data_IF_794298294811
#
_entry.id   IF_794298294811
#
_cell.length_a   1.000
_cell.length_b   1.000
_cell.length_c   1.000
_cell.angle_alpha   90.00
_cell.angle_beta   90.00
_cell.angle_gamma   90.00
#
_symmetry.space_group_name_H-M   'P 1'
#
loop_
_entity.id
_entity.type
_entity.pdbx_description
1 polymer ?
#
# COMPACT_ATOMS: atom_id res chain seq x y z
N UNK A 1 50.58 -25.29 -23.51
CA UNK A 1 48.94 -25.82 -23.46
C UNK A 1 48.61 -25.75 -21.89
N UNK A 2 47.56 -24.81 -21.66
CA UNK A 2 46.77 -24.49 -20.38
C UNK A 2 45.88 -25.45 -20.10
N UNK A 3 46.00 -26.07 -18.88
CA UNK A 3 45.37 -26.77 -17.90
C UNK A 3 43.32 -26.15 -17.84
N UNK A 4 42.27 -26.71 -18.07
CA UNK A 4 41.21 -26.57 -18.32
C UNK A 4 40.64 -26.99 -16.90
N UNK A 5 40.49 -25.74 -16.12
CA UNK A 5 39.88 -26.16 -14.61
C UNK A 5 38.19 -26.61 -14.81
N UNK A 6 38.22 -27.56 -14.77
CA UNK A 6 36.87 -28.26 -14.54
C UNK A 6 36.04 -27.20 -13.04
N UNK A 7 34.87 -26.81 -13.44
CA UNK A 7 33.78 -26.30 -12.85
C UNK A 7 33.07 -26.56 -12.10
N UNK A 8 33.28 -27.27 -10.55
CA UNK A 8 32.54 -28.64 -9.97
C UNK A 8 30.84 -28.08 -9.85
N UNK A 9 30.41 -28.33 -10.67
CA UNK A 9 28.81 -28.23 -10.43
C UNK A 9 28.50 -28.01 -8.67
N UNK A 10 27.88 -26.99 -8.25
CA UNK A 10 27.65 -26.90 -6.96
C UNK A 10 25.87 -27.06 -7.05
N UNK A 11 25.95 -28.86 -6.50
CA UNK A 11 24.19 -28.48 -5.45
C UNK A 11 24.22 -27.93 -4.84
N UNK A 12 23.28 -27.00 -5.16
CA UNK A 12 22.35 -26.55 -3.81
C UNK A 12 22.06 -27.82 -3.51
N UNK A 13 22.11 -28.21 -1.89
CA UNK A 13 21.79 -29.25 -1.09
C UNK A 13 20.57 -28.89 -0.20
N UNK A 14 19.53 -28.90 -0.92
CA UNK A 14 18.62 -28.65 -0.29
C UNK A 14 17.96 -29.34 1.06
N UNK A 15 18.60 -29.50 2.29
CA UNK A 15 17.66 -30.12 3.25
C UNK A 15 16.06 -30.06 3.68
N UNK A 16 15.79 -31.09 2.37
CA UNK A 16 14.13 -31.10 2.46
C UNK A 16 14.22 -31.96 3.89
N UNK A 17 13.44 -31.67 4.73
CA UNK A 17 12.81 -31.97 6.16
C UNK A 17 13.02 -31.62 7.32
N UNK A 18 12.35 -30.38 7.26
CA UNK A 18 12.27 -29.70 8.80
C UNK A 18 11.19 -29.46 8.98
N UNK A 19 10.61 -30.57 9.99
CA UNK A 19 9.27 -30.07 10.60
C UNK A 19 9.17 -29.53 11.66
N UNK A 20 9.19 -28.20 11.85
CA UNK A 20 9.38 -27.56 13.04
C UNK A 20 8.29 -27.59 13.39
N UNK A 21 8.21 -28.06 14.99
CA UNK A 21 7.26 -27.59 16.09
C UNK A 21 7.56 -25.82 16.33
N UNK A 22 6.35 -25.95 16.84
CA UNK A 22 5.94 -24.63 17.00
C UNK A 22 6.58 -23.87 18.48
N UNK A 23 7.63 -23.88 18.36
CA UNK A 23 8.83 -23.62 19.26
C UNK A 23 9.76 -21.65 18.96
N UNK A 24 9.30 -21.12 19.77
CA UNK A 24 10.32 -19.48 20.00
C UNK A 24 11.67 -19.59 18.90
N UNK A 25 11.99 -19.51 18.43
CA UNK A 25 13.43 -19.94 17.97
C UNK A 25 14.24 -19.15 19.18
N UNK A 26 15.44 -19.72 19.55
CA UNK A 26 16.52 -18.91 19.81
C UNK A 26 16.84 -17.93 19.26
N UNK A 27 16.79 -16.45 20.04
CA UNK A 27 17.58 -15.63 19.41
C UNK A 27 18.84 -15.96 19.07
N UNK A 28 19.20 -15.96 17.65
CA UNK A 28 20.62 -16.07 17.09
C UNK A 28 20.83 -17.38 16.92
N UNK A 29 19.55 -18.19 16.54
CA UNK A 29 19.85 -19.68 15.74
C UNK A 29 19.98 -19.68 13.86
N UNK A 30 21.06 -20.57 13.67
CA UNK A 30 21.03 -20.06 11.97
C UNK A 30 20.20 -20.75 11.40
N UNK A 31 19.25 -20.24 10.63
CA UNK A 31 18.29 -20.98 9.57
C UNK A 31 18.33 -21.29 8.38
N UNK A 32 19.42 -20.67 7.37
CA UNK A 32 19.97 -20.84 6.60
C UNK A 32 21.83 -20.96 6.41
N UNK A 33 22.19 -21.79 5.36
CA UNK A 33 23.48 -21.40 5.44
C UNK A 33 23.68 -22.03 3.32
N UNK A 34 24.47 -20.69 2.99
CA UNK A 34 25.17 -21.23 1.53
C UNK A 34 26.84 -21.03 1.75
N UNK A 35 27.04 -22.49 1.45
CA UNK A 35 28.47 -22.72 1.31
C UNK A 35 29.09 -22.52 3.24
N UNK A 36 30.08 -21.64 3.64
CA UNK A 36 30.46 -20.96 4.73
C UNK A 36 29.57 -19.77 5.10
N UNK A 37 28.43 -19.48 4.76
CA UNK A 37 28.05 -18.26 4.67
C UNK A 37 26.56 -18.33 5.72
N UNK A 38 26.57 -18.30 6.97
CA UNK A 38 25.51 -18.43 7.74
C UNK A 38 24.67 -17.42 7.72
N UNK A 39 22.79 -17.62 7.89
CA UNK A 39 21.83 -16.99 8.35
C UNK A 39 21.60 -16.88 9.40
N UNK A 40 21.23 -16.58 10.57
CA UNK A 40 20.85 -16.42 11.78
C UNK A 40 19.08 -15.77 12.00
N UNK A 41 18.28 -16.65 12.52
CA UNK A 41 17.17 -15.54 12.88
C UNK A 41 16.89 -14.46 13.64
N UNK A 42 18.14 -13.99 14.09
CA UNK A 42 18.21 -12.15 14.21
C UNK A 42 18.08 -11.42 13.04
N UNK A 43 18.61 -11.84 12.02
CA UNK A 43 19.13 -11.11 10.77
C UNK A 43 18.14 -11.02 10.12
N UNK A 44 16.75 -11.24 10.16
CA UNK A 44 15.49 -11.74 9.29
C UNK A 44 14.63 -10.52 9.92
N UNK A 45 14.53 -9.03 10.22
CA UNK A 45 13.53 -8.16 10.17
C UNK A 45 12.10 -8.36 10.07
N UNK A 46 11.24 -8.72 11.08
CA UNK A 46 9.64 -8.79 11.03
C UNK A 46 9.49 -10.52 10.50
N UNK A 47 10.87 -11.26 10.80
CA UNK A 47 10.21 -12.32 10.18
C UNK A 47 8.72 -13.35 10.69
N UNK A 48 8.77 -12.50 12.19
CA UNK A 48 7.50 -13.43 12.91
C UNK A 48 5.70 -13.02 11.82
N UNK A 49 5.72 -12.07 11.10
CA UNK A 49 4.97 -11.49 9.94
C UNK A 49 4.85 -11.78 8.72
N UNK A 50 5.80 -12.89 8.48
CA UNK A 50 5.94 -13.28 7.13
C UNK A 50 5.26 -14.69 7.30
N UNK A 51 4.80 -15.28 6.26
CA UNK A 51 4.00 -16.25 5.93
C UNK A 51 5.66 -17.29 5.40
N UNK A 52 5.61 -18.49 5.38
CA UNK A 52 6.84 -19.72 4.88
C UNK A 52 7.36 -19.08 3.92
N UNK A 53 6.11 -19.00 2.50
CA UNK A 53 7.29 -18.57 1.30
C UNK A 53 7.45 -17.62 1.38
N UNK A 54 7.05 -16.32 1.93
CA UNK A 54 7.86 -15.09 1.80
C UNK A 54 8.88 -15.37 2.48
N UNK A 55 8.91 -16.00 3.71
CA UNK A 55 10.36 -16.37 4.39
C UNK A 55 11.51 -16.65 3.96
N UNK A 56 11.11 -18.08 3.21
CA UNK A 56 11.99 -18.57 2.38
C UNK A 56 12.74 -17.90 1.05
N UNK A 57 11.95 -16.91 0.55
CA UNK A 57 11.93 -15.95 -0.48
C UNK A 57 13.11 -14.95 0.49
N UNK A 58 13.07 -14.21 1.24
CA UNK A 58 13.98 -13.48 1.91
C UNK A 58 15.11 -13.96 1.96
N UNK A 59 15.29 -15.12 2.95
CA UNK A 59 16.22 -15.70 3.53
C UNK A 59 17.19 -16.03 2.27
N UNK A 60 16.26 -16.86 1.11
CA UNK A 60 17.37 -16.99 0.11
C UNK A 60 18.32 -15.95 -0.69
N UNK A 61 17.36 -14.93 -0.99
CA UNK A 61 17.58 -13.12 -1.33
C UNK A 61 18.86 -12.55 -0.25
N UNK A 62 19.01 -12.91 0.94
CA UNK A 62 20.09 -12.65 1.97
C UNK A 62 20.93 -13.16 1.31
N UNK A 63 21.04 -14.67 1.31
CA UNK A 63 22.42 -15.92 1.45
C UNK A 63 22.74 -15.01 0.08
N UNK A 64 22.13 -14.84 -1.56
CA UNK A 64 22.41 -14.12 -2.55
C UNK A 64 23.52 -13.54 -2.33
N UNK A 65 22.48 -12.23 -1.51
CA UNK A 65 23.44 -11.48 -1.90
C UNK A 65 24.78 -11.37 -0.76
N UNK A 66 25.01 -11.52 0.12
CA UNK A 66 25.97 -12.51 1.29
C UNK A 66 27.38 -12.90 0.11
N UNK A 67 26.54 -13.51 -0.36
CA UNK A 67 27.51 -14.65 -1.75
C UNK A 67 28.52 -13.62 -2.68
N UNK A 68 27.57 -12.73 -3.39
CA UNK A 68 27.87 -11.58 -4.10
C UNK A 68 28.77 -10.49 -3.43
N UNK A 69 28.75 -10.18 -2.27
CA UNK A 69 29.11 -9.30 -1.85
C UNK A 69 30.76 -9.95 -1.23
N UNK A 70 31.03 -11.19 -0.49
CA UNK A 70 32.03 -11.67 -0.55
C UNK A 70 32.75 -12.04 -1.82
N UNK A 71 32.05 -12.30 -2.88
CA UNK A 71 32.73 -12.17 -4.31
C UNK A 71 33.09 -11.02 -4.74
N UNK A 72 32.84 -10.38 -4.47
CA UNK A 72 33.06 -8.38 -4.81
C UNK A 72 34.22 -8.18 -3.78
N UNK A 73 33.99 -8.52 -2.31
CA UNK A 73 35.49 -8.16 -1.44
C UNK A 73 36.19 -9.28 -1.50
N UNK A 74 36.38 -10.24 -2.14
CA UNK A 74 37.86 -11.39 -2.62
C UNK A 74 38.09 -10.82 -3.96
N UNK A 75 37.85 -10.08 -5.14
CA UNK A 75 38.04 -9.39 -6.09
C UNK A 75 38.51 -8.00 -5.60
N UNK A 76 38.52 -7.52 -4.28
CA UNK A 76 38.89 -5.99 -3.60
C UNK A 76 38.44 -5.20 -4.54
N UNK A 77 36.76 -5.02 -5.12
CA UNK A 77 35.54 -4.19 -5.69
C UNK A 77 35.43 -3.45 -5.14
N UNK A 78 35.54 -3.52 -3.55
CA UNK A 78 35.39 -2.06 -2.37
C UNK A 78 36.77 -1.16 -2.39
N UNK A 79 37.91 -1.40 -3.13
CA UNK A 79 38.59 -0.95 -3.29
C UNK A 79 38.75 -0.26 -4.67
N UNK A 80 37.95 -0.32 -5.25
CA UNK A 80 37.75 0.54 -6.86
C UNK A 80 36.98 1.80 -6.47
N UNK A 81 38.05 3.20 -7.25
CA UNK A 81 37.97 4.25 -6.67
C UNK A 81 36.12 4.61 -7.29
N UNK A 82 35.61 4.23 -7.70
CA UNK A 82 34.07 4.78 -8.26
C UNK A 82 33.37 3.81 -6.98
N UNK A 83 33.79 2.61 -6.39
CA UNK A 83 33.02 1.87 -5.43
C UNK A 83 33.31 2.91 -3.97
N UNK A 84 34.49 3.68 -3.58
CA UNK A 84 35.30 3.94 -2.93
C UNK A 84 34.03 5.09 -2.59
N UNK A 85 33.95 5.96 -3.79
CA UNK A 85 33.04 7.06 -3.48
C UNK A 85 32.23 7.33 -3.19
N UNK A 86 31.29 5.60 -3.93
CA UNK A 86 29.93 5.15 -3.46
C UNK A 86 29.67 5.06 -2.28
N UNK A 87 30.63 4.89 -1.54
CA UNK A 87 30.87 3.89 -0.24
C UNK A 87 30.89 5.70 0.80
N UNK A 88 31.47 6.14 0.47
CA UNK A 88 31.62 7.66 1.30
C UNK A 88 30.33 8.51 1.27
N UNK A 89 29.84 8.48 -0.31
CA UNK A 89 28.67 9.52 -0.35
C UNK A 89 27.79 8.69 0.71
N UNK A 90 27.64 7.72 0.35
CA UNK A 90 26.36 6.99 1.10
C UNK A 90 26.58 6.96 2.58
N UNK A 91 27.77 6.85 3.00
CA UNK A 91 27.88 6.70 4.93
C UNK A 91 27.81 8.25 5.11
N UNK A 92 28.32 9.21 4.52
CA UNK A 92 28.26 10.69 4.44
C UNK A 92 26.30 10.62 4.48
N UNK A 93 25.76 10.78 3.46
CA UNK A 93 24.06 10.54 3.74
C UNK A 93 23.22 10.23 5.00
N UNK A 94 24.11 8.28 5.13
CA UNK A 94 23.42 8.01 6.32
C UNK A 94 23.44 8.73 7.17
N UNK A 95 24.94 9.12 7.93
CA UNK A 95 25.07 9.92 8.82
C UNK A 95 24.22 11.04 9.22
N UNK A 96 23.83 11.85 7.98
CA UNK A 96 23.22 12.92 7.64
C UNK A 96 21.65 12.81 8.48
N UNK A 97 21.32 11.82 7.21
CA UNK A 97 19.60 11.14 7.69
C UNK A 97 19.41 10.63 9.19
N UNK A 98 20.28 10.17 9.93
CA UNK A 98 20.21 9.52 10.84
C UNK A 98 19.87 10.23 11.99
N UNK A 99 20.82 11.09 11.58
CA UNK A 99 21.15 12.71 12.81
C UNK A 99 20.01 13.55 12.99
N UNK A 100 19.04 13.80 11.29
CA UNK A 100 18.20 14.71 11.37
C UNK A 100 16.79 13.79 11.58
N UNK A 101 16.89 12.73 11.10
CA UNK A 101 15.60 11.67 11.65
C UNK A 101 15.75 11.91 13.27
N UNK A 102 16.82 12.02 14.30
CA UNK A 102 16.77 12.02 15.50
C UNK A 102 16.27 13.16 16.14
N UNK A 103 16.81 14.10 15.49
CA UNK A 103 16.17 15.71 16.06
C UNK A 103 15.43 16.60 15.74
N UNK A 104 14.57 15.62 14.66
CA UNK A 104 13.27 15.88 14.05
C UNK A 104 12.23 15.12 14.80
N UNK A 105 12.33 14.03 15.24
CA UNK A 105 11.31 13.12 15.99
C UNK A 105 10.86 13.82 17.44
N UNK A 106 9.45 13.79 17.20
CA UNK A 106 8.66 14.76 18.45
C UNK A 106 8.62 13.60 19.76
N UNK A 107 8.59 14.47 20.75
CA UNK A 107 8.72 13.50 22.42
C UNK A 107 7.75 12.23 21.58
N UNK A 108 8.37 11.08 23.03
CA UNK A 108 7.29 9.83 22.89
C UNK A 108 5.92 10.16 23.56
N UNK A 109 5.55 11.62 24.08
CA UNK A 109 4.36 12.10 24.93
C UNK A 109 3.65 12.79 24.03
N UNK A 110 4.03 13.30 22.49
CA UNK A 110 3.65 14.04 21.50
C UNK A 110 2.42 13.25 20.65
N UNK A 111 1.27 13.27 19.90
CA UNK A 111 0.49 14.18 20.94
C UNK A 111 0.14 13.95 22.36
N UNK A 112 0.25 15.12 22.94
CA UNK A 112 -1.17 14.64 24.09
C UNK A 112 -2.33 14.57 24.09
N UNK A 113 -3.61 13.89 25.06
CA UNK A 113 -4.65 14.08 25.08
C UNK A 113 -5.58 15.79 24.45
N UNK A 114 -5.22 16.51 24.57
CA UNK A 114 -5.41 17.83 24.32
C UNK A 114 -5.43 18.04 23.05
N UNK A 115 -3.93 17.80 22.47
CA UNK A 115 -3.60 18.14 21.03
C UNK A 115 -4.21 16.96 20.46
N UNK A 116 -4.73 16.20 20.77
CA UNK A 116 -5.23 15.02 19.83
C UNK A 116 -7.15 15.38 19.78
N UNK A 117 -7.56 15.38 20.70
CA UNK A 117 -8.79 16.08 20.70
C UNK A 117 -8.91 17.60 19.97
N UNK A 118 -7.97 18.21 19.96
CA UNK A 118 -8.66 19.34 19.19
C UNK A 118 -7.86 18.81 17.67
N UNK A 119 -6.95 18.36 17.20
CA UNK A 119 -6.87 17.62 15.75
C UNK A 119 -7.95 17.02 15.23
N UNK A 120 -8.49 16.05 16.62
CA UNK A 120 -9.92 15.34 15.85
C UNK A 120 -11.10 16.37 15.72
N UNK A 121 -11.08 17.54 16.51
CA UNK A 121 -12.51 18.46 16.04
C UNK A 121 -12.22 19.07 15.13
N UNK A 122 -11.03 19.88 14.61
CA UNK A 122 -10.36 20.35 13.11
C UNK A 122 -10.53 19.04 12.18
N UNK A 123 -10.50 17.92 12.41
CA UNK A 123 -10.54 17.06 11.17
C UNK A 123 -11.95 16.84 10.73
N UNK A 124 -13.05 16.85 11.90
CA UNK A 124 -14.19 15.83 11.63
C UNK A 124 -14.90 16.16 10.32
N UNK A 125 -14.67 17.39 9.86
CA UNK A 125 -15.64 17.43 8.55
C UNK A 125 -15.00 16.90 7.27
N UNK A 126 -13.63 16.55 7.28
CA UNK A 126 -12.76 15.57 6.81
C UNK A 126 -12.85 13.67 6.83
N UNK A 127 -13.16 13.67 7.92
CA UNK A 127 -13.08 12.65 8.85
C UNK A 127 -14.78 11.86 8.53
N UNK A 128 -15.87 12.67 7.87
CA UNK A 128 -16.86 12.29 7.62
C UNK A 128 -17.19 10.93 6.03
N UNK A 129 -17.41 9.74 6.82
CA UNK A 129 -17.38 8.55 5.83
C UNK A 129 -18.74 9.10 5.54
N UNK A 130 -18.88 8.93 3.73
CA UNK A 130 -20.39 8.98 3.00
C UNK A 130 -21.29 7.96 2.87
N UNK A 131 -22.78 8.49 3.44
CA UNK A 131 -23.60 7.14 2.83
C UNK A 131 -22.68 6.09 1.84
N UNK A 132 -23.00 5.12 1.98
CA UNK A 132 -22.68 4.14 0.50
C UNK A 132 -23.69 3.09 0.59
N UNK A 133 -23.93 2.29 -0.69
CA UNK A 133 -24.85 1.21 -1.05
C UNK A 133 -24.52 -0.10 -1.67
N UNK A 134 -24.83 -0.39 -0.87
CA UNK A 134 -24.67 -2.01 -1.89
C UNK A 134 -25.66 -2.26 -2.78
N UNK A 135 -25.38 -2.33 -3.86
CA UNK A 135 -26.20 -2.06 -5.29
C UNK A 135 -26.08 -3.40 -6.01
N UNK A 136 -26.88 -3.53 -6.83
CA UNK A 136 -27.49 -4.35 -7.91
C UNK A 136 -28.29 -3.94 -8.62
N UNK A 137 -28.05 -4.08 -10.00
CA UNK A 137 -29.20 -3.58 -11.09
C UNK A 137 -29.00 -4.88 -12.28
N UNK A 138 -30.29 -4.81 -12.97
CA UNK A 138 -30.30 -5.43 -14.27
C UNK A 138 -30.30 -3.82 -15.13
N UNK A 139 -29.28 -4.05 -16.19
CA UNK A 139 -29.69 -2.92 -17.48
C UNK A 139 -29.68 -3.57 -18.51
N UNK A 140 -30.67 -3.02 -19.30
CA UNK A 140 -31.71 -3.57 -20.40
C UNK A 140 -31.72 -2.39 -21.04
N UNK A 141 -31.87 -2.53 -22.58
CA UNK A 141 -32.44 -1.64 -23.71
C UNK A 141 -34.27 -2.04 -24.00
N UNK A 142 -34.58 -1.09 -24.23
CA UNK A 142 -36.32 -1.52 -24.09
C UNK A 142 -36.86 -2.02 -24.80
N UNK A 143 -36.44 -2.72 -25.52
CA UNK A 143 -36.61 -4.30 -26.63
C UNK A 143 -36.62 -5.59 -25.49
N UNK A 144 -36.18 -5.48 -24.48
CA UNK A 144 -35.75 -5.94 -23.20
C UNK A 144 -36.34 -6.26 -21.98
N UNK A 145 -37.08 -5.08 -21.91
CA UNK A 145 -37.41 -4.65 -20.95
C UNK A 145 -38.79 -4.99 -20.12
N UNK A 146 -39.79 -5.46 -21.14
CA UNK A 146 -41.25 -6.14 -20.84
C UNK A 146 -40.94 -7.28 -20.59
N UNK A 147 -39.53 -8.50 -21.30
CA UNK A 147 -39.33 -9.72 -20.79
C UNK A 147 -38.96 -9.80 -19.23
N UNK A 148 -37.65 -8.61 -19.15
CA UNK A 148 -37.28 -8.90 -17.66
C UNK A 148 -38.58 -8.32 -16.53
N UNK A 149 -39.20 -7.33 -16.77
CA UNK A 149 -40.31 -7.27 -16.20
C UNK A 149 -41.20 -8.66 -15.62
N UNK A 150 -41.63 -9.27 -16.96
CA UNK A 150 -42.28 -10.62 -16.66
C UNK A 150 -41.45 -11.58 -15.95
N UNK A 151 -40.69 -11.55 -16.12
CA UNK A 151 -39.42 -12.78 -14.86
C UNK A 151 -39.71 -12.35 -13.87
N UNK A 152 -39.45 -10.77 -13.20
CA UNK A 152 -39.37 -10.95 -11.91
C UNK A 152 -40.77 -10.53 -11.32
N UNK A 153 -41.61 -10.07 -12.30
CA UNK A 153 -43.18 -10.28 -11.62
C UNK A 153 -43.50 -11.70 -11.13
N UNK A 154 -43.14 -12.81 -12.20
CA UNK A 154 -43.37 -14.10 -11.73
C UNK A 154 -42.47 -14.65 -10.59
N UNK A 155 -40.89 -14.29 -10.46
CA UNK A 155 -40.31 -14.78 -9.37
C UNK A 155 -39.41 -13.55 -9.57
N UNK A 156 -39.99 -12.44 -8.11
CA UNK A 156 -39.43 -11.56 -7.33
C UNK A 156 -37.61 -12.05 -7.22
N UNK A 157 -37.62 -13.51 -5.82
CA UNK A 157 -36.11 -14.28 -6.10
C UNK A 157 -35.13 -13.72 -7.09
N UNK A 158 -35.84 -14.95 -8.60
CA UNK A 158 -35.05 -14.65 -9.49
C UNK A 158 -34.10 -13.64 -9.96
N UNK A 159 -33.68 -12.49 -9.12
CA UNK A 159 -33.41 -11.38 -9.68
C UNK A 159 -31.70 -11.11 -10.37
N UNK A 160 -31.00 -12.27 -8.98
CA UNK A 160 -29.71 -12.49 -9.76
C UNK A 160 -29.71 -13.81 -11.07
N UNK A 161 -30.47 -14.32 -11.06
CA UNK A 161 -30.67 -14.97 -12.26
C UNK A 161 -30.85 -14.38 -13.27
N UNK A 162 -31.97 -13.26 -13.56
CA UNK A 162 -32.06 -12.53 -14.44
C UNK A 162 -31.23 -11.33 -14.95
N UNK A 163 -30.61 -11.13 -13.88
CA UNK A 163 -29.15 -10.29 -14.10
C UNK A 163 -28.61 -10.70 -14.71
N UNK A 164 -27.57 -12.12 -14.14
CA UNK A 164 -26.80 -12.80 -14.91
C UNK A 164 -27.09 -13.36 -16.59
N UNK A 165 -28.27 -13.46 -17.12
CA UNK A 165 -29.05 -13.84 -18.23
C UNK A 165 -29.45 -12.95 -19.04
N UNK A 166 -29.95 -11.75 -18.78
CA UNK A 166 -30.42 -10.73 -19.62
C UNK A 166 -30.34 -9.28 -19.48
N UNK A 167 -29.39 -9.16 -18.54
CA UNK A 167 -28.46 -7.63 -18.20
C UNK A 167 -27.50 -7.46 -19.47
N UNK A 168 -27.16 -6.56 -20.02
CA UNK A 168 -26.35 -6.25 -21.16
C UNK A 168 -24.96 -4.85 -20.34
N UNK A 169 -25.27 -4.90 -19.06
CA UNK A 169 -23.76 -4.34 -18.71
C UNK A 169 -23.34 -5.95 -17.87
N UNK A 170 -22.30 -5.83 -18.74
CA UNK A 170 -22.09 -7.26 -18.59
C UNK A 170 -20.90 -7.61 -17.54
N UNK A 171 -20.52 -6.06 -16.85
CA UNK A 171 -19.13 -6.64 -15.61
C UNK A 171 -20.21 -6.74 -14.57
N UNK A 172 -21.47 -6.11 -14.20
CA UNK A 172 -22.43 -6.67 -13.20
C UNK A 172 -23.02 -8.03 -13.52
N UNK A 173 -23.56 -8.25 -14.73
CA UNK A 173 -24.07 -9.78 -14.84
C UNK A 173 -23.33 -10.77 -14.82
N UNK A 174 -21.76 -10.70 -14.72
CA UNK A 174 -21.22 -11.99 -14.25
C UNK A 174 -20.96 -11.55 -12.77
N UNK A 175 -21.72 -10.84 -11.81
CA UNK A 175 -21.66 -10.91 -10.15
C UNK A 175 -23.15 -11.01 -9.85
N UNK A 176 -24.06 -11.84 -10.70
CA UNK A 176 -25.38 -11.85 -11.18
C UNK A 176 -26.42 -10.35 -10.82
N UNK A 177 -25.50 -9.24 -11.02
CA UNK A 177 -25.73 -8.17 -11.22
C UNK A 177 -25.31 -7.02 -9.71
N UNK A 178 -24.74 -7.13 -9.12
CA UNK A 178 -23.77 -6.44 -8.26
C UNK A 178 -22.95 -5.73 -8.83
N UNK A 179 -23.44 -4.53 -8.12
CA UNK A 179 -22.03 -3.10 -8.06
C UNK A 179 -20.96 -2.86 -7.90
N UNK A 180 -21.31 -3.55 -6.13
CA UNK A 180 -20.88 -3.73 -5.13
C UNK A 180 -20.99 -2.24 -3.83
N UNK A 181 -20.55 -1.80 -3.56
CA UNK A 181 -20.28 -0.16 -2.63
C UNK A 181 -20.43 0.47 -3.08
N UNK A 182 -21.29 1.72 -3.51
CA UNK A 182 -20.93 2.68 -4.25
C UNK A 182 -21.22 3.78 -3.21
N UNK A 183 -20.64 5.29 -3.06
CA UNK A 183 -21.44 6.44 -2.43
C UNK A 183 -21.85 6.91 -3.20
N UNK A 184 -22.44 7.93 -2.63
CA UNK A 184 -23.55 9.06 -2.96
C UNK A 184 -23.04 9.60 -4.37
N UNK A 185 -21.80 10.07 -4.07
CA UNK A 185 -20.93 10.35 -5.26
C UNK A 185 -20.78 9.89 -6.65
N UNK A 186 -21.16 8.88 -6.19
CA UNK A 186 -20.42 7.52 -7.59
C UNK A 186 -21.85 7.01 -8.29
N UNK A 187 -22.90 7.50 -7.36
CA UNK A 187 -23.89 6.82 -8.12
C UNK A 187 -24.93 8.45 -9.12
N UNK A 188 -25.40 8.08 -10.04
CA UNK A 188 -26.27 9.26 -10.77
C UNK A 188 -27.32 9.45 -10.47
N UNK A 189 -27.40 10.94 -10.12
CA UNK A 189 -28.47 11.73 -9.39
C UNK A 189 -29.88 11.34 -9.39
N UNK A 190 -30.33 10.93 -10.24
CA UNK A 190 -31.68 10.41 -10.96
C UNK A 190 -32.05 9.01 -10.42
N UNK A 191 -30.83 7.84 -10.12
CA UNK A 191 -31.15 7.08 -8.96
C UNK A 191 -30.79 7.20 -7.61
N UNK A 192 -29.72 8.27 -7.31
CA UNK A 192 -29.98 8.55 -5.62
C UNK A 192 -31.17 9.04 -5.68
N UNK A 193 -31.80 9.46 -6.19
CA UNK A 193 -33.35 10.01 -5.21
C UNK A 193 -34.31 9.42 -4.87
N UNK A 194 -34.11 7.87 -5.90
CA UNK A 194 -34.65 6.97 -5.94
C UNK A 194 -34.53 5.81 -4.42
N UNK A 195 -33.38 5.57 -4.24
CA UNK A 195 -32.30 4.55 -3.51
C UNK A 195 -33.29 5.02 -1.97
N UNK A 196 -33.29 5.90 -0.94
CA UNK A 196 -34.17 5.97 0.06
C UNK A 196 -35.36 5.68 -0.38
N UNK A 197 -35.96 5.11 -1.15
CA UNK A 197 -37.26 5.36 -1.18
C UNK A 197 -37.87 3.23 -1.27
N UNK A 198 -36.09 2.76 -1.50
CA UNK A 198 -36.38 1.64 -1.54
C UNK A 198 -35.81 0.59 -0.26
N UNK A 199 -36.61 -0.30 -0.13
CA UNK A 199 -36.21 -1.32 1.35
C UNK A 199 -35.30 -1.99 0.42
N UNK A 200 -34.76 -2.47 1.72
CA UNK A 200 -33.35 -3.62 1.79
C UNK A 200 -34.21 -4.89 1.22
N UNK A 201 -33.22 -4.95 -0.05
CA UNK A 201 -34.13 -6.14 -1.08
C UNK A 201 -35.08 -6.53 -1.89
N UNK A 202 -35.73 -5.10 -1.90
CA UNK A 202 -37.07 -4.62 -2.78
C UNK A 202 -36.26 -4.26 -4.13
N UNK A 203 -37.08 -4.62 -4.99
CA UNK A 203 -36.47 -4.43 -6.28
C UNK A 203 -37.58 -2.95 -7.02
N UNK A 204 -36.49 -2.11 -7.31
CA UNK A 204 -37.20 -1.18 -8.03
C UNK A 204 -38.31 -0.96 -9.02
N UNK A 205 -39.05 -0.28 -9.52
CA UNK A 205 -39.85 0.21 -10.99
C UNK A 205 -38.54 0.69 -11.73
N UNK A 206 -38.59 -0.05 -12.89
CA UNK A 206 -37.66 0.38 -14.02
C UNK A 206 -37.37 2.11 -14.09
N UNK A 207 -36.25 2.34 -13.97
CA UNK A 207 -35.86 3.61 -14.16
C UNK A 207 -35.46 3.74 -15.63
N UNK A 208 -35.62 5.29 -16.45
CA UNK A 208 -35.03 5.10 -17.67
C UNK A 208 -33.78 6.42 -17.49
N UNK A 209 -32.91 5.84 -17.77
CA UNK A 209 -31.67 6.91 -17.92
C UNK A 209 -31.43 6.86 -19.60
N UNK A 210 -30.38 8.01 -19.97
CA UNK A 210 -29.84 8.34 -21.22
C UNK A 210 -29.12 6.75 -22.02
N UNK A 211 -28.91 5.90 -21.20
CA UNK A 211 -28.49 5.10 -21.30
C UNK A 211 -29.19 3.51 -22.11
N UNK A 212 -30.03 3.55 -21.05
CA UNK A 212 -31.37 2.70 -20.97
C UNK A 212 -31.94 2.34 -20.24
N UNK A 213 -32.27 1.07 -19.37
CA UNK A 213 -33.21 0.68 -18.28
C UNK A 213 -33.02 0.27 -17.40
N UNK A 214 -32.44 0.53 -16.18
CA UNK A 214 -32.20 0.20 -15.08
C UNK A 214 -33.09 0.11 -14.06
N UNK A 215 -33.24 -1.72 -13.85
CA UNK A 215 -33.83 -2.13 -12.37
C UNK A 215 -32.99 -2.19 -11.59
N UNK A 216 -33.39 -1.85 -10.09
CA UNK A 216 -32.17 -1.87 -9.01
C UNK A 216 -32.57 -2.85 -7.82
N UNK A 217 -31.83 -3.26 -7.08
CA UNK A 217 -32.22 -3.33 -6.24
C UNK A 217 -30.71 -3.11 -4.97
N UNK A 218 -31.04 -2.58 -3.67
CA UNK A 218 -30.82 -2.21 -2.48
C UNK A 218 -30.24 -3.44 -1.74
N UNK A 219 -28.70 -3.51 -1.83
CA UNK A 219 -28.40 -5.06 -1.22
C UNK A 219 -28.54 -4.91 0.48
N UNK A 220 -27.45 -3.62 0.87
CA UNK A 220 -27.28 -3.19 2.22
C UNK A 220 -26.87 -1.27 2.05
N UNK A 221 -27.14 -0.82 2.86
CA UNK A 221 -26.88 0.17 3.44
C UNK A 221 -25.68 0.50 4.22
N UNK A 222 -25.06 1.48 4.32
CA UNK A 222 -24.18 2.08 5.53
C UNK A 222 -24.14 3.48 5.43
N UNK A 223 -24.89 4.10 6.07
CA UNK A 223 -25.08 5.43 6.82
C UNK A 223 -23.98 6.48 6.68
N UNK A 224 -24.26 7.46 6.37
CA UNK A 224 -22.97 8.32 6.36
C UNK A 224 -22.38 8.88 8.15
N UNK A 225 -21.15 8.52 8.62
CA UNK A 225 -21.15 8.91 10.03
C UNK A 225 -19.64 9.82 9.73
N UNK A 226 -19.58 9.97 10.90
CA UNK A 226 -17.94 10.30 11.16
C UNK A 226 -17.72 9.43 12.45
N UNK A 227 -16.40 9.11 12.31
CA UNK A 227 -15.94 7.78 13.46
C UNK A 227 -15.66 8.68 14.36
N UNK A 228 -15.56 8.00 15.76
CA UNK A 228 -15.01 8.52 16.79
C UNK A 228 -14.02 8.66 17.33
N UNK A 229 -13.54 9.29 18.04
CA UNK A 229 -12.15 9.70 18.31
C UNK A 229 -11.17 8.53 18.57
N UNK A 230 -11.82 7.33 19.36
CA UNK A 230 -11.20 6.22 19.70
C UNK A 230 -11.26 5.74 18.19
N UNK A 231 -11.86 5.50 17.05
CA UNK A 231 -11.52 4.86 15.95
C UNK A 231 -10.62 5.69 14.82
N UNK A 232 -10.24 7.23 15.33
CA UNK A 232 -9.73 7.58 14.68
C UNK A 232 -8.17 8.26 15.14
N UNK A 233 -7.89 7.79 16.21
CA UNK A 233 -7.13 7.57 17.48
C UNK A 233 -5.69 7.81 16.52
N UNK A 234 -5.43 6.46 16.92
CA UNK A 234 -4.05 5.92 15.95
C UNK A 234 -3.95 6.56 14.31
N UNK A 235 -4.57 6.76 13.29
CA UNK A 235 -4.60 7.29 12.02
C UNK A 235 -3.90 9.15 12.90
N UNK A 236 -4.88 9.51 13.69
CA UNK A 236 -4.37 11.01 13.78
C UNK A 236 -3.28 11.17 14.25
N UNK A 237 -2.30 10.37 15.30
CA UNK A 237 -1.35 10.14 16.36
C UNK A 237 -0.37 10.31 15.00
N UNK A 238 -0.19 8.99 14.34
CA UNK A 238 0.42 9.12 12.83
C UNK A 238 0.75 10.34 12.05
N UNK A 239 -0.52 11.24 11.98
CA UNK A 239 -0.43 11.82 10.95
C UNK A 239 0.10 13.53 12.14
N UNK A 240 -0.01 13.52 12.85
CA UNK A 240 0.37 14.65 13.64
C UNK A 240 2.19 14.54 14.32
N UNK A 241 2.42 13.16 14.22
CA UNK A 241 3.80 13.28 14.25
C UNK A 241 4.68 13.43 13.45
N UNK A 242 3.36 13.12 12.36
CA UNK A 242 4.79 12.86 10.78
C UNK A 242 4.21 14.77 10.57
N UNK A 243 3.73 15.31 10.60
CA UNK A 243 3.52 16.96 10.51
C UNK A 243 4.89 17.50 11.72
N UNK A 244 4.51 16.72 12.92
CA UNK A 244 5.65 17.61 13.75
C UNK A 244 7.48 17.65 13.25
N UNK A 245 7.43 16.09 12.90
CA UNK A 245 8.61 15.69 12.56
C UNK A 245 9.15 16.48 11.42
N UNK A 246 8.17 16.58 10.54
CA UNK A 246 8.31 17.54 9.69
C UNK A 246 8.78 19.12 9.84
N UNK A 247 8.21 19.81 10.53
CA UNK A 247 8.07 21.06 11.27
C UNK A 247 9.45 21.18 11.84
N UNK A 248 9.93 20.03 12.54
CA UNK A 248 11.16 20.28 13.43
C UNK A 248 12.56 20.18 12.26
N UNK A 249 12.00 19.35 11.56
CA UNK A 249 12.80 19.38 10.61
C UNK A 249 13.34 20.65 9.89
N UNK A 250 12.01 21.18 9.57
CA UNK A 250 12.50 22.51 8.93
C UNK A 250 12.79 23.64 9.82
N UNK A 251 12.95 23.57 10.44
CA UNK A 251 12.76 24.86 11.87
C UNK A 251 14.48 24.36 11.63
N UNK A 252 14.92 23.64 12.25
CA UNK A 252 16.33 23.02 12.09
C UNK A 252 17.24 23.30 11.12
N UNK A 253 16.46 23.10 10.11
CA UNK A 253 17.77 23.30 8.42
C UNK A 253 17.60 25.01 8.20
N UNK A 254 16.41 25.44 8.97
CA UNK A 254 16.35 26.94 8.71
C UNK A 254 17.40 27.44 9.95
N UNK A 255 17.61 27.11 10.78
CA UNK A 255 18.16 27.72 11.90
C UNK A 255 19.96 27.57 11.08
N UNK A 256 19.96 25.78 10.61
CA UNK A 256 21.42 25.74 10.41
C UNK A 256 22.02 26.92 9.13
N UNK A 257 20.87 26.78 8.57
CA UNK A 257 20.76 28.07 7.45
C UNK A 257 21.58 29.75 7.41
N UNK A 258 20.64 30.15 8.72
CA UNK A 258 20.87 31.23 9.44
C UNK A 258 22.43 31.45 10.25
N UNK A 259 22.79 30.34 10.52
CA UNK A 259 24.34 30.23 11.32
C UNK A 259 24.87 29.84 10.40
N UNK A 260 24.75 29.29 9.35
CA UNK A 260 25.77 29.65 8.18
C UNK A 260 25.73 29.92 6.55
N UNK A 261 25.79 31.10 5.94
CA UNK A 261 24.92 31.54 5.40
C UNK A 261 25.71 31.06 4.08
N UNK A 262 25.04 30.38 3.24
CA UNK A 262 25.08 29.90 1.89
C UNK A 262 25.89 30.94 0.64
N UNK A 263 27.09 30.84 0.60
CA UNK A 263 27.92 31.53 -0.45
C UNK A 263 28.35 30.81 -1.95
N UNK A 264 27.15 30.91 -3.05
CA UNK A 264 27.46 30.74 -4.37
C UNK A 264 27.99 31.34 -5.22
N UNK A 265 29.10 31.06 -5.83
CA UNK A 265 29.73 31.48 -6.91
C UNK A 265 29.05 31.04 -8.13
N UNK A 266 28.23 32.13 -8.38
CA UNK A 266 27.62 32.33 -9.56
C UNK A 266 28.47 32.00 -11.29
N UNK A 267 29.57 32.57 -10.98
CA UNK A 267 30.20 32.67 -12.49
C UNK A 267 31.02 30.89 -12.71
N UNK A 268 31.05 29.95 -11.41
CA UNK A 268 31.92 29.02 -11.31
C UNK A 268 30.53 28.19 -11.70
N UNK A 269 29.05 28.20 -11.01
CA UNK A 269 28.04 27.60 -11.03
C UNK A 269 27.98 27.61 -13.01
N UNK A 270 28.06 28.67 -13.69
CA UNK A 270 27.67 28.71 -14.60
C UNK A 270 28.89 28.34 -16.37
N UNK A 271 29.72 28.18 -15.79
CA UNK A 271 30.58 27.41 -16.44
C UNK A 271 30.52 25.98 -16.08
N UNK A 272 30.22 25.29 -15.09
CA UNK A 272 29.44 24.07 -15.19
C UNK A 272 28.49 23.88 -15.87
N UNK A 273 27.40 24.21 -16.11
CA UNK A 273 26.27 24.66 -17.46
C UNK A 273 26.40 24.56 -18.14
N UNK A 274 27.67 25.41 -18.53
CA UNK A 274 28.05 25.45 -20.11
C UNK A 274 28.92 24.24 -20.66
N UNK A 275 29.78 23.42 -19.84
CA UNK A 275 30.39 22.06 -19.90
C UNK A 275 29.61 21.14 -20.31
N UNK A 276 28.17 20.96 -19.54
CA UNK A 276 27.69 19.61 -19.89
C UNK A 276 26.48 20.37 -21.29
N UNK A 277 26.36 21.25 -21.79
CA UNK A 277 25.56 20.99 -23.29
C UNK A 277 26.82 20.71 -24.61
N UNK A 278 25.94 19.13 -24.88
CA UNK A 278 26.88 18.41 -26.29
C UNK A 278 27.09 19.67 -27.57
#
# INVERSE_FOLDING_TARGET
MPKARMLRHWGLVILSSFVLPHSSFAEGAVIARIGEIELTSSEIENASSLDAASLRKVTEAMLVQRLVLQEALDKKWDQEPETQKLIQNTREAAIADSYLKKLSEPPASFPDENELKAAYEAAKPSLKVPRSFHLAQIFVSEDKLEAVKGRLKADPASFSQVAREMSEHAASAKRDGELGWLTESQIQPEILVKLPKLALGVISEPLKLGDGWHILKVLDLREAHTPLLEQAREPLIRQLRAEKTRANMQAYMTKLLQQHPVAIDGVALSKLVQKTKP
#
